data_IF_107118287520
#
_entry.id   IF_107118287520
#
_cell.length_a   1.000
_cell.length_b   1.000
_cell.length_c   1.000
_cell.angle_alpha   90.00
_cell.angle_beta   90.00
_cell.angle_gamma   90.00
#
_symmetry.space_group_name_H-M   'P 1'
#
loop_
_entity.id
_entity.type
_entity.pdbx_description
1 polymer ?
#
# COMPACT_ATOMS: atom_id res chain seq x y z
N UNK A 1 -12.84 -7.85 14.38
CA UNK A 1 -12.15 -8.02 13.52
C UNK A 1 -12.49 -8.52 11.86
N UNK A 2 -12.46 -7.63 11.01
CA UNK A 2 -12.63 -7.73 9.51
C UNK A 2 -11.49 -9.03 9.04
N UNK A 3 -12.06 -10.51 8.81
CA UNK A 3 -10.65 -11.23 7.95
C UNK A 3 -10.34 -10.69 6.96
N UNK A 4 -8.86 -11.54 6.67
CA UNK A 4 -8.26 -10.85 5.65
C UNK A 4 -9.15 -11.02 4.66
N UNK A 5 -9.82 -12.41 4.14
CA UNK A 5 -10.30 -12.74 2.82
C UNK A 5 -11.13 -11.44 2.46
N UNK A 6 -12.53 -11.01 3.33
CA UNK A 6 -13.28 -9.66 3.66
C UNK A 6 -12.63 -8.87 3.10
N UNK A 7 -11.57 -8.44 3.80
CA UNK A 7 -10.75 -6.72 3.56
C UNK A 7 -10.29 -7.19 1.86
N UNK A 8 -9.41 -8.39 1.81
CA UNK A 8 -9.16 -8.67 0.17
C UNK A 8 -9.73 -8.37 -0.64
N UNK A 9 -11.15 -9.33 -0.50
CA UNK A 9 -12.08 -9.38 -1.37
C UNK A 9 -12.79 -7.53 -1.87
N UNK A 10 -12.51 -6.60 -0.75
CA UNK A 10 -12.72 -5.65 -0.63
C UNK A 10 -12.04 -4.35 -2.31
N UNK A 11 -10.39 -4.49 -1.70
CA UNK A 11 -9.02 -4.44 -2.68
C UNK A 11 -9.67 -4.99 -4.41
N UNK A 12 -9.76 -6.56 -4.17
CA UNK A 12 -10.53 -6.92 -5.31
C UNK A 12 -11.27 -6.35 -6.94
N UNK A 13 -12.49 -5.86 -5.69
CA UNK A 13 -13.51 -4.76 -6.16
C UNK A 13 -12.99 -3.68 -6.78
N UNK A 14 -12.51 -3.08 -6.10
CA UNK A 14 -11.54 -1.83 -6.92
C UNK A 14 -10.61 -1.97 -7.40
N UNK A 15 -10.17 -2.74 -7.77
CA UNK A 15 -8.61 -3.52 -8.63
C UNK A 15 -8.55 -4.87 -8.67
N UNK A 16 -9.80 -5.49 -10.05
CA UNK A 16 -9.21 -7.23 -10.56
C UNK A 16 -7.91 -7.78 -10.25
N UNK A 17 -6.80 -7.17 -10.62
CA UNK A 17 -5.46 -7.79 -10.82
C UNK A 17 -5.18 -7.74 -9.52
N UNK A 18 -6.07 -7.44 -8.14
CA UNK A 18 -5.39 -7.23 -7.09
C UNK A 18 -4.75 -8.51 -6.51
N UNK A 19 -3.70 -9.21 -6.07
CA UNK A 19 -3.39 -10.31 -5.63
C UNK A 19 -2.98 -10.31 -4.31
N UNK A 20 -3.30 -11.29 -3.15
CA UNK A 20 -3.08 -11.42 -2.08
C UNK A 20 -1.98 -12.72 -1.67
N UNK A 21 -0.79 -11.72 -1.12
CA UNK A 21 0.53 -12.42 -1.22
C UNK A 21 0.74 -12.62 0.48
N UNK A 22 2.06 -13.26 0.88
CA UNK A 22 2.64 -12.95 2.33
C UNK A 22 3.49 -12.80 2.44
N UNK A 23 3.95 -12.09 3.85
CA UNK A 23 5.54 -11.37 3.95
C UNK A 23 5.15 -12.12 5.57
N UNK A 24 6.48 -12.84 5.89
CA UNK A 24 6.74 -13.17 7.35
C UNK A 24 5.37 -14.33 7.82
N UNK A 25 4.28 -14.87 6.81
CA UNK A 25 3.21 -15.28 7.49
C UNK A 25 1.61 -14.85 7.05
N UNK A 26 1.76 -13.10 7.03
CA UNK A 26 0.91 -12.28 7.56
C UNK A 26 0.34 -11.83 5.86
N UNK A 27 -1.03 -11.33 5.96
CA UNK A 27 -1.57 -11.34 4.37
C UNK A 27 -0.80 -10.02 4.19
N UNK A 28 -0.34 -9.64 2.64
CA UNK A 28 -0.38 -8.58 2.36
C UNK A 28 -1.12 -8.51 0.56
N UNK A 29 -1.75 -7.09 -0.03
CA UNK A 29 -1.95 -7.11 -1.23
C UNK A 29 -1.58 -6.35 -2.15
N UNK A 30 -0.78 -7.33 -3.01
CA UNK A 30 -0.03 -6.50 -4.23
C UNK A 30 -1.75 -6.05 -5.31
N UNK A 31 -0.93 -4.46 -5.51
CA UNK A 31 -1.94 -3.79 -6.86
C UNK A 31 -1.49 -3.79 -8.14
N UNK A 32 -1.29 -4.54 -9.16
CA UNK A 32 -0.11 -4.42 -10.68
C UNK A 32 -1.09 -3.40 -10.98
N UNK A 33 0.16 -2.80 -11.45
CA UNK A 33 -0.28 -1.22 -12.55
C UNK A 33 -0.88 -0.77 -12.56
N UNK A 34 -1.62 0.10 -10.80
CA UNK A 34 -2.42 0.42 -10.06
C UNK A 34 -2.48 2.14 -10.19
N UNK A 35 -3.93 2.29 -11.25
CA UNK A 35 -4.11 4.20 -11.15
C UNK A 35 -4.34 4.76 -10.52
N UNK A 36 -3.42 6.01 -10.18
CA UNK A 36 -3.46 6.59 -8.96
C UNK A 36 -2.86 8.06 -9.54
N UNK A 37 -3.60 9.27 -8.47
CA UNK A 37 -3.41 10.54 -8.50
C UNK A 37 -1.88 11.27 -7.52
N UNK A 38 -0.87 11.67 -8.10
CA UNK A 38 -0.36 11.89 -6.95
C UNK A 38 0.41 13.45 -6.71
N UNK A 39 -0.70 14.71 -6.29
CA UNK A 39 -0.99 15.73 -7.00
C UNK A 39 -1.59 15.99 -7.38
N UNK A 40 -1.00 16.63 -8.89
CA UNK A 40 -2.18 16.76 -9.87
C UNK A 40 -1.89 15.77 -11.10
N UNK A 41 -0.49 15.03 -10.78
CA UNK A 41 -0.24 13.54 -11.51
C UNK A 41 -0.51 12.94 -11.88
N UNK A 42 -1.21 12.01 -12.58
CA UNK A 42 -1.55 10.78 -12.98
C UNK A 42 -0.72 9.74 -12.97
N UNK A 43 -0.97 8.77 -11.87
CA UNK A 43 0.51 7.89 -12.03
C UNK A 43 -0.16 6.15 -12.24
N UNK A 44 0.84 5.54 -12.42
CA UNK A 44 0.56 3.86 -12.62
C UNK A 44 1.72 2.90 -12.60
N UNK A 45 1.58 2.02 -11.30
CA UNK A 45 2.72 1.31 -11.43
C UNK A 45 2.52 0.50 -9.44
N UNK A 46 3.35 -0.63 -10.25
CA UNK A 46 2.31 -1.45 -8.60
C UNK A 46 2.62 -1.15 -7.61
N UNK A 47 1.59 -1.40 -6.96
CA UNK A 47 1.79 -0.91 -5.38
C UNK A 47 1.71 -2.15 -4.43
N UNK A 48 1.96 -2.24 -3.09
CA UNK A 48 2.52 -3.22 -2.00
C UNK A 48 1.47 -2.66 -0.69
N UNK A 49 0.14 -3.20 -0.86
CA UNK A 49 -0.60 -2.37 0.57
C UNK A 49 0.16 -4.03 1.80
N UNK A 50 0.90 -3.84 3.33
CA UNK A 50 1.23 -4.21 3.89
C UNK A 50 0.08 -3.18 5.42
N UNK A 51 -1.25 -4.40 5.89
CA UNK A 51 -2.58 -3.51 6.26
C UNK A 51 -1.28 -3.77 7.71
N UNK A 52 -0.51 -3.91 8.40
CA UNK A 52 0.22 -4.82 9.81
C UNK A 52 0.97 -3.78 9.80
N UNK A 53 1.80 -3.84 11.16
CA UNK A 53 2.62 -3.14 11.61
C UNK A 53 3.80 -3.30 10.93
N UNK A 54 4.80 -2.63 10.47
CA UNK A 54 5.99 -3.09 9.44
C UNK A 54 7.10 -1.69 9.40
N UNK A 55 8.38 -2.11 9.74
CA UNK A 55 9.06 -0.65 9.78
C UNK A 55 9.15 0.08 10.84
N UNK A 56 8.70 -0.13 11.58
CA UNK A 56 7.71 1.28 12.84
C UNK A 56 6.80 2.03 12.27
N UNK A 57 5.66 1.55 11.65
CA UNK A 57 4.77 1.95 11.17
C UNK A 57 3.25 1.24 11.13
N UNK A 58 2.07 1.20 11.72
CA UNK A 58 1.05 0.58 12.02
C UNK A 58 0.65 0.27 10.74
N UNK A 59 0.63 0.47 9.88
CA UNK A 59 0.32 -0.10 8.09
C UNK A 59 1.24 0.70 7.43
N UNK A 60 1.23 0.27 6.14
CA UNK A 60 2.34 1.08 4.80
C UNK A 60 1.91 0.85 3.06
N UNK A 61 2.11 1.43 2.38
CA UNK A 61 1.69 1.07 1.51
C UNK A 61 3.29 1.38 0.68
N UNK A 62 3.47 0.39 -0.37
CA UNK A 62 4.72 0.38 -0.78
C UNK A 62 4.62 0.75 -2.36
N UNK A 63 5.63 1.53 -3.12
CA UNK A 63 5.46 2.11 -4.54
C UNK A 63 6.53 1.65 -5.30
N UNK A 64 6.74 0.94 -6.58
CA UNK A 64 7.44 0.47 -7.33
C UNK A 64 9.00 1.24 -7.40
N UNK A 65 8.34 2.66 -7.36
CA UNK A 65 9.12 3.55 -7.60
C UNK A 65 8.79 4.67 -6.80
N UNK A 66 9.79 5.62 -5.92
CA UNK A 66 9.45 6.69 -5.90
C UNK A 66 8.85 7.95 -6.86
N UNK A 67 8.46 8.72 -6.15
CA UNK A 67 7.47 9.65 -6.21
C UNK A 67 8.63 11.11 -5.97
N UNK A 68 9.15 11.74 -7.60
CA UNK A 68 9.84 13.17 -6.82
C UNK A 68 8.58 14.05 -6.62
N UNK A 69 9.30 15.16 -5.65
CA UNK A 69 8.71 16.22 -4.91
C UNK A 69 7.13 16.21 -4.60
N UNK A 70 6.99 14.68 -4.03
CA UNK A 70 5.36 13.86 -3.07
C UNK A 70 5.93 13.20 -1.71
N UNK A 71 5.10 13.53 -0.70
CA UNK A 71 5.48 13.05 0.58
C UNK A 71 7.06 12.92 1.60
N UNK A 72 7.23 12.98 2.54
CA UNK A 72 8.24 12.74 3.46
C UNK A 72 9.52 11.90 2.78
N UNK A 73 10.22 11.38 3.28
CA UNK A 73 11.67 10.71 3.13
C UNK A 73 11.05 9.45 2.63
N UNK A 74 10.94 9.14 1.01
CA UNK A 74 10.90 7.66 0.31
C UNK A 74 12.22 6.86 0.43
N UNK A 75 12.24 6.15 1.33
CA UNK A 75 13.48 4.85 1.92
C UNK A 75 13.05 3.81 1.23
N UNK A 76 14.09 2.80 0.65
CA UNK A 76 14.35 1.69 -0.20
C UNK A 76 13.99 0.90 0.77
N UNK A 77 12.93 0.32 0.72
CA UNK A 77 12.58 -1.41 1.35
C UNK A 77 12.84 -2.99 0.41
N UNK A 78 13.18 -4.25 1.00
CA UNK A 78 12.69 -5.42 0.78
C UNK A 78 11.80 -5.97 0.91
N UNK A 79 10.44 -6.27 0.38
CA UNK A 79 9.28 -6.89 0.85
C UNK A 79 8.72 -7.88 -0.23
N UNK A 80 8.35 -8.87 0.12
CA UNK A 80 8.00 -10.03 -0.49
C UNK A 80 8.80 -10.31 -2.10
N UNK A 81 10.57 -10.49 -1.36
CA UNK A 81 11.47 -10.66 -2.19
C UNK A 81 12.00 -9.39 -3.40
N UNK A 82 10.92 -8.56 -3.12
CA UNK A 82 11.22 -7.29 -4.49
C UNK A 82 11.23 -5.81 -3.44
N UNK A 83 11.66 -4.69 -4.33
CA UNK A 83 12.58 -4.12 -3.86
C UNK A 83 11.46 -3.01 -4.21
N UNK A 84 11.15 -2.21 -3.30
CA UNK A 84 9.77 -0.77 -3.11
C UNK A 84 10.28 0.29 -2.58
N UNK A 85 9.55 1.53 -2.41
CA UNK A 85 10.06 2.52 -2.20
C UNK A 85 8.51 2.85 -1.15
N UNK A 86 8.88 3.50 0.06
CA UNK A 86 7.78 3.62 0.55
C UNK A 86 7.87 5.34 1.21
N UNK A 87 7.09 6.26 1.05
CA UNK A 87 7.28 7.48 2.04
C UNK A 87 6.90 7.29 3.42
N UNK A 88 7.68 8.02 4.70
CA UNK A 88 6.86 8.49 5.84
C UNK A 88 5.94 9.02 5.72
N UNK A 89 4.72 7.85 5.81
CA UNK A 89 3.55 8.33 6.08
C UNK A 89 3.10 7.26 7.60
N UNK A 90 2.41 8.30 8.95
CA UNK A 90 1.86 7.13 9.76
C UNK A 90 0.52 7.54 9.88
N UNK A 91 0.37 6.97 11.45
CA UNK A 91 -0.84 7.48 11.81
C UNK A 91 -2.36 6.70 10.84
N UNK A 92 -2.01 6.06 10.25
CA UNK A 92 -3.16 5.12 9.48
C UNK A 92 -3.55 3.28 10.42
N UNK A 93 -4.08 3.47 10.87
CA UNK A 93 -4.62 1.98 12.31
C UNK A 93 -4.84 0.94 11.19
N UNK A 94 -3.88 -0.14 11.69
CA UNK A 94 -4.44 -1.36 11.22
C UNK A 94 -5.93 -1.89 11.76
N UNK A 95 -6.66 -1.70 12.23
CA UNK A 95 -7.97 -1.77 12.76
C UNK A 95 -8.93 -1.58 11.47
N UNK A 96 -8.48 -0.55 10.78
CA UNK A 96 -9.32 0.08 9.29
C UNK A 96 -9.26 -1.11 7.97
N UNK A 97 -10.64 -1.03 7.42
CA UNK A 97 -10.35 -1.94 6.42
C UNK A 97 -9.39 -1.74 5.39
N UNK A 98 -8.90 -2.75 4.38
CA UNK A 98 -7.92 -2.47 3.79
C UNK A 98 -7.71 -1.42 2.89
N UNK A 99 -9.05 -1.24 2.28
CA UNK A 99 -9.80 -0.11 0.96
C UNK A 99 -9.20 1.13 1.76
N UNK A 100 -9.68 1.37 2.88
CA UNK A 100 -9.59 2.53 3.87
C UNK A 100 -7.99 2.69 4.23
N UNK A 101 -7.36 1.86 4.32
CA UNK A 101 -5.89 2.04 4.79
C UNK A 101 -4.96 2.77 3.39
N UNK A 102 -5.60 1.75 1.91
CA UNK A 102 -5.18 2.02 0.63
C UNK A 102 -5.66 3.87 0.41
N UNK A 103 -6.30 3.68 0.77
CA UNK A 103 -7.37 5.24 0.55
C UNK A 103 -6.57 6.45 1.57
N UNK A 104 -6.28 5.90 2.17
CA UNK A 104 -5.50 7.05 3.36
C UNK A 104 -4.46 7.31 2.66
N UNK A 105 -3.09 6.20 2.39
CA UNK A 105 -2.15 6.49 2.12
C UNK A 105 -1.80 7.32 0.54
N UNK A 106 -2.66 6.42 0.19
CA UNK A 106 -2.94 7.69 -1.43
C UNK A 106 -3.20 8.60 -1.43
N UNK A 107 -3.94 9.56 -0.18
CA UNK A 107 -4.48 11.03 0.03
C UNK A 107 -3.01 11.42 0.22
N UNK A 108 -2.39 10.56 1.28
CA UNK A 108 -0.66 11.74 1.38
C UNK A 108 0.56 12.33 0.62
N UNK A 109 0.00 11.31 -0.50
CA UNK A 109 0.39 11.77 -1.32
C UNK A 109 -0.23 12.51 -3.12
N UNK A 110 -1.31 12.66 -2.84
CA UNK A 110 -2.23 13.31 -3.59
C UNK A 110 -2.19 14.69 -3.47
#
# INVERSE_FOLDING_TARGET
>A
MTDAATNFAGLQAMHSEAVLLKEGGLHVALLPSFGFMAGDMPYRMDLLLVPFAHSGYDTRLFFANKIEGRGANWNPHRVVERNWWAPSWNHVPATLRWTQILLAHLRAIA
#
